data_IF_439989899032
#
_entry.id   IF_439989899032
#
_cell.length_a   1.000
_cell.length_b   1.000
_cell.length_c   1.000
_cell.angle_alpha   90.00
_cell.angle_beta   90.00
_cell.angle_gamma   90.00
#
_symmetry.space_group_name_H-M   'P 1'
#
loop_
_entity.id
_entity.type
_entity.pdbx_description
1 polymer ?
#
# COMPACT_ATOMS: atom_id res chain seq x y z
N UNK A 1 8.81 -14.51 -25.94
CA UNK A 1 9.75 -13.75 -25.21
C UNK A 1 8.57 -12.34 -24.94
N UNK A 2 8.37 -12.86 -23.48
CA UNK A 2 7.55 -11.86 -22.99
C UNK A 2 7.77 -11.22 -21.22
N UNK A 3 8.95 -11.76 -20.82
CA UNK A 3 9.68 -12.26 -19.53
C UNK A 3 10.10 -9.98 -19.30
N UNK A 4 10.96 -9.67 -20.27
CA UNK A 4 11.79 -8.10 -19.41
C UNK A 4 10.71 -6.83 -19.89
N UNK A 5 10.14 -7.26 -20.27
CA UNK A 5 8.62 -5.97 -20.39
C UNK A 5 7.42 -5.89 -19.39
N UNK A 6 7.11 -7.18 -19.25
CA UNK A 6 6.09 -7.54 -17.87
C UNK A 6 7.27 -6.94 -16.57
N UNK A 7 8.44 -6.91 -16.31
CA UNK A 7 8.61 -6.64 -15.09
C UNK A 7 9.18 -5.18 -15.58
N UNK A 8 9.45 -4.83 -16.22
CA UNK A 8 9.85 -3.29 -16.62
C UNK A 8 7.93 -2.54 -16.47
N UNK A 9 7.40 -3.38 -16.78
CA UNK A 9 5.74 -2.82 -16.82
C UNK A 9 4.77 -2.63 -15.75
N UNK A 10 5.79 -3.83 -14.61
CA UNK A 10 5.41 -3.27 -13.36
C UNK A 10 6.47 -2.66 -12.28
N UNK A 11 7.32 -2.34 -12.48
CA UNK A 11 7.80 -1.56 -11.86
C UNK A 11 7.55 -0.01 -12.63
N UNK A 12 7.09 0.36 -13.71
CA UNK A 12 6.44 1.84 -13.54
C UNK A 12 4.78 1.94 -13.52
N UNK A 13 4.32 0.58 -13.24
CA UNK A 13 2.72 1.02 -12.57
C UNK A 13 3.32 0.70 -11.15
N UNK A 14 4.48 0.60 -10.28
CA UNK A 14 4.50 0.97 -9.13
C UNK A 14 4.80 1.92 -8.88
N UNK A 15 5.99 2.71 -9.52
CA UNK A 15 6.18 4.36 -9.57
C UNK A 15 4.93 5.08 -9.86
N UNK A 16 4.64 4.99 -10.99
CA UNK A 16 2.84 5.50 -10.95
C UNK A 16 2.20 5.41 -9.57
N UNK A 17 1.71 4.41 -8.71
CA UNK A 17 1.44 4.53 -8.09
C UNK A 17 2.00 5.37 -6.77
N UNK A 18 3.14 5.14 -6.80
CA UNK A 18 4.06 5.78 -5.55
C UNK A 18 3.87 7.54 -5.71
N UNK A 19 3.95 7.94 -7.41
CA UNK A 19 4.23 9.00 -7.62
C UNK A 19 2.30 9.61 -7.47
N UNK A 20 1.65 8.56 -7.73
CA UNK A 20 -0.20 9.11 -7.15
C UNK A 20 -0.07 9.02 -6.11
N UNK A 21 0.07 8.52 -5.40
CA UNK A 21 0.14 8.70 -3.80
C UNK A 21 0.78 9.77 -3.25
N UNK A 22 1.78 10.01 -3.68
CA UNK A 22 2.50 11.24 -3.05
C UNK A 22 1.81 12.85 -3.05
N UNK A 23 1.12 12.68 -4.25
CA UNK A 23 0.40 13.85 -4.31
C UNK A 23 -0.75 14.19 -3.03
N UNK A 24 -1.51 13.00 -2.20
CA UNK A 24 -1.95 13.37 -1.75
C UNK A 24 -1.63 13.11 -0.05
N UNK A 25 -0.57 12.19 0.06
CA UNK A 25 0.02 11.46 1.46
C UNK A 25 1.46 12.42 1.38
N UNK A 26 1.97 12.59 2.62
CA UNK A 26 3.05 12.76 2.63
C UNK A 26 4.23 11.42 2.54
N UNK A 27 4.66 11.44 2.03
CA UNK A 27 5.70 10.68 1.48
C UNK A 27 7.24 10.74 2.11
N UNK A 28 7.74 10.34 3.32
CA UNK A 28 9.33 9.84 3.50
C UNK A 28 10.04 9.29 2.77
N UNK A 29 10.33 9.22 2.15
CA UNK A 29 11.38 8.14 1.85
C UNK A 29 12.51 7.57 2.77
N UNK A 30 12.73 6.30 3.35
CA UNK A 30 12.96 5.30 4.72
C UNK A 30 14.36 4.59 3.90
N UNK A 31 14.13 4.16 2.60
CA UNK A 31 14.99 3.29 1.75
C UNK A 31 16.32 4.27 1.26
N UNK A 32 17.37 3.98 0.17
CA UNK A 32 17.42 4.36 -0.70
C UNK A 32 16.59 4.34 -1.97
N UNK A 33 16.38 5.39 -2.94
CA UNK A 33 15.19 5.47 -3.71
C UNK A 33 15.57 4.05 -5.09
N UNK A 34 17.33 4.19 -5.08
CA UNK A 34 17.76 3.03 -6.10
C UNK A 34 17.34 1.63 -5.53
N UNK A 35 17.18 1.59 -4.86
CA UNK A 35 17.17 -0.03 -3.89
C UNK A 35 15.35 -0.39 -4.06
N UNK A 36 15.74 -1.75 -3.78
CA UNK A 36 14.02 -2.36 -3.62
C UNK A 36 14.27 -3.38 -2.75
N UNK A 37 12.96 -3.44 -1.59
CA UNK A 37 11.80 -2.39 -1.81
C UNK A 37 12.13 -1.30 -1.45
N UNK A 38 11.47 -0.37 -2.13
CA UNK A 38 11.21 0.82 -1.67
C UNK A 38 10.11 1.23 -0.37
N UNK A 39 10.27 1.83 0.46
CA UNK A 39 10.22 1.87 2.33
C UNK A 39 9.93 3.59 2.20
N UNK A 40 8.67 3.96 2.48
CA UNK A 40 8.36 5.40 2.84
C UNK A 40 7.44 5.28 4.06
N UNK A 41 7.47 6.22 5.31
CA UNK A 41 7.33 6.37 5.86
C UNK A 41 6.08 7.82 5.58
N UNK A 42 4.44 6.73 5.28
CA UNK A 42 3.59 7.57 5.38
C UNK A 42 2.68 8.26 6.57
N UNK A 43 2.60 9.50 6.23
CA UNK A 43 1.74 9.90 7.46
C UNK A 43 0.34 10.49 7.17
N UNK A 44 -0.81 10.47 7.62
CA UNK A 44 -2.18 10.65 7.50
C UNK A 44 -2.94 11.13 8.70
N UNK A 45 -3.74 11.85 8.92
CA UNK A 45 -3.87 12.56 10.07
C UNK A 45 -3.19 12.89 11.38
N UNK A 46 -1.70 13.01 11.64
CA UNK A 46 -1.18 12.97 12.06
C UNK A 46 -0.46 11.57 13.03
N UNK A 47 -0.84 10.51 12.00
CA UNK A 47 -0.30 8.97 12.54
C UNK A 47 0.70 8.59 11.67
N UNK A 48 1.76 8.14 11.94
CA UNK A 48 2.84 7.32 10.33
C UNK A 48 2.27 5.71 10.39
N UNK A 49 2.53 5.65 9.43
CA UNK A 49 1.93 4.17 8.56
C UNK A 49 4.10 3.48 7.59
N UNK A 50 4.15 2.88 7.90
CA UNK A 50 4.99 1.93 6.76
C UNK A 50 4.49 1.82 5.19
N UNK A 51 4.60 2.56 4.41
CA UNK A 51 4.44 2.64 2.92
C UNK A 51 5.46 1.45 2.40
N UNK A 52 5.41 -0.16 1.72
CA UNK A 52 6.37 -0.42 1.27
C UNK A 52 5.82 -1.02 -0.05
N UNK A 53 7.13 -1.01 -1.06
CA UNK A 53 6.82 -1.18 -2.29
C UNK A 53 7.71 -2.17 -2.82
N UNK A 54 6.96 -3.21 -3.51
CA UNK A 54 8.29 -4.09 -4.17
C UNK A 54 8.31 -3.57 -5.51
N UNK A 55 9.84 -4.26 -6.09
CA UNK A 55 10.18 -4.37 -7.48
C UNK A 55 9.15 -5.45 -8.27
N UNK A 56 8.29 -6.29 -7.53
CA UNK A 56 7.69 -7.19 -8.32
C UNK A 56 6.57 -6.78 -8.77
N UNK A 57 5.94 -5.59 -7.94
CA UNK A 57 4.74 -4.79 -7.92
C UNK A 57 3.62 -5.13 -7.47
N UNK A 58 3.79 -5.18 -5.91
CA UNK A 58 3.02 -5.38 -4.81
C UNK A 58 2.91 -4.14 -4.16
N UNK A 59 2.43 -3.51 -3.18
CA UNK A 59 2.11 -2.65 -2.31
C UNK A 59 1.28 -3.04 -1.03
N UNK A 60 2.62 -2.60 0.13
CA UNK A 60 1.85 -3.23 1.60
C UNK A 60 1.61 -2.06 2.73
N UNK A 61 0.83 -1.26 3.11
CA UNK A 61 0.37 -0.36 3.81
C UNK A 61 1.07 -1.42 5.46
N UNK A 62 1.19 -1.09 6.28
CA UNK A 62 2.05 -1.44 7.81
C UNK A 62 1.52 -0.48 8.91
N UNK A 63 1.06 -0.56 10.05
CA UNK A 63 1.02 0.18 10.81
C UNK A 63 2.35 0.33 11.72
N UNK A 64 2.47 1.32 12.17
CA UNK A 64 4.44 2.16 12.56
C UNK A 64 4.74 1.63 13.92
N UNK A 65 3.33 0.89 14.10
CA UNK A 65 3.88 0.24 15.92
C UNK A 65 4.20 -1.01 15.74
N UNK A 66 5.33 -0.99 16.45
CA UNK A 66 6.09 -2.71 16.53
C UNK A 66 5.34 -3.75 17.19
N UNK A 67 4.39 -3.25 17.98
CA UNK A 67 3.51 -4.46 18.26
C UNK A 67 2.10 -4.84 17.46
N UNK A 68 1.93 -4.56 16.57
CA UNK A 68 1.31 -4.00 15.29
C UNK A 68 1.49 -4.76 14.12
N UNK A 69 1.78 -6.12 13.79
CA UNK A 69 2.65 -6.66 12.41
C UNK A 69 1.59 -6.67 11.27
N UNK A 70 0.04 -7.47 11.62
CA UNK A 70 -0.65 -6.99 10.81
C UNK A 70 -0.67 -6.23 9.49
N UNK A 71 -0.81 -6.66 7.95
CA UNK A 71 -0.98 -5.31 7.18
C UNK A 71 -2.51 -4.45 7.37
N UNK A 72 -2.24 -3.05 7.11
CA UNK A 72 -3.47 -2.23 7.05
C UNK A 72 -4.01 -2.84 5.76
N UNK A 73 -3.31 -3.00 4.45
CA UNK A 73 -4.27 -2.68 3.00
C UNK A 73 -2.53 -3.73 2.47
N UNK A 74 -3.23 -4.05 1.27
CA UNK A 74 -2.32 -4.97 0.63
C UNK A 74 -3.41 -4.90 -1.13
N UNK A 75 -1.82 -4.56 -2.29
CA UNK A 75 -2.13 -5.21 -3.46
C UNK A 75 -0.99 -5.51 -4.26
N UNK A 76 -1.45 -6.36 -5.45
CA UNK A 76 -0.31 -6.88 -6.25
C UNK A 76 -0.73 -6.54 -8.46
N UNK A 77 0.36 -6.66 -8.30
CA UNK A 77 -0.04 -6.33 -9.88
C UNK A 77 -0.25 -7.65 -10.29
N UNK A 78 -0.95 -8.01 -11.15
CA UNK A 78 -1.38 -9.15 -11.65
C UNK A 78 -1.72 -9.23 -12.99
N UNK A 79 -2.56 -9.87 -14.09
CA UNK A 79 -2.47 -10.13 -15.02
C UNK A 79 -3.66 -10.52 -15.75
N UNK A 80 -4.76 -8.95 -15.89
CA UNK A 80 -6.21 -9.77 -15.91
C UNK A 80 -6.64 -10.66 -17.58
N UNK A 81 -7.94 -10.92 -17.77
CA UNK A 81 -8.25 -11.53 -18.76
C UNK A 81 -7.17 -11.45 -20.18
N UNK A 82 -7.43 -9.91 -20.46
CA UNK A 82 -6.95 -9.25 -21.41
C UNK A 82 -5.56 -9.10 -21.44
N UNK A 83 -4.52 -9.26 -19.98
CA UNK A 83 -3.52 -9.12 -20.61
C UNK A 83 -2.60 -7.95 -20.22
N UNK A 84 -3.65 -7.34 -19.34
CA UNK A 84 -3.26 -6.13 -18.60
C UNK A 84 -3.32 -5.85 -17.49
N UNK A 85 -1.81 -5.29 -17.32
CA UNK A 85 -0.89 -5.55 -15.58
C UNK A 85 -2.14 -4.52 -14.87
N UNK A 86 -3.02 -4.76 -13.90
CA UNK A 86 -3.77 -4.48 -12.66
C UNK A 86 -3.44 -4.19 -11.65
N UNK A 87 -3.89 -3.92 -10.65
CA UNK A 87 -4.01 -3.54 -9.17
C UNK A 87 -4.79 -4.59 -8.65
N UNK A 88 -4.55 -5.46 -7.73
CA UNK A 88 -5.18 -6.75 -7.31
C UNK A 88 -5.41 -6.82 -5.96
N UNK A 89 -6.92 -7.32 -5.16
CA UNK A 89 -6.37 -7.79 -4.00
C UNK A 89 -6.31 -8.93 -3.70
N UNK A 90 -5.81 -9.38 -3.01
CA UNK A 90 -5.54 -11.05 -1.90
C UNK A 90 -7.10 -11.74 -2.53
N UNK A 91 -8.18 -11.29 -2.32
CA UNK A 91 -8.75 -12.37 -2.68
C UNK A 91 -9.76 -12.40 -4.45
N UNK A 92 -8.76 -11.86 -5.38
CA UNK A 92 -8.74 -11.67 -6.68
C UNK A 92 -9.58 -10.62 -7.08
N UNK A 93 -10.51 -9.95 -6.09
CA UNK A 93 -10.68 -8.50 -6.58
C UNK A 93 -9.48 -7.43 -7.25
N UNK A 94 -10.44 -6.98 -8.46
CA UNK A 94 -9.87 -5.94 -9.50
C UNK A 94 -9.92 -4.64 -9.10
N UNK A 95 -8.82 -4.01 -8.65
CA UNK A 95 -9.00 -2.04 -8.63
C UNK A 95 -8.85 -1.12 -9.62
N UNK A 96 -10.03 -0.47 -10.06
CA UNK A 96 -10.08 -0.17 -11.83
C UNK A 96 -9.19 0.95 -11.97
N UNK A 97 -8.76 1.94 -10.61
CA UNK A 97 -8.01 3.19 -11.30
C UNK A 97 -7.77 3.61 -9.55
N UNK A 98 -6.46 4.47 -9.77
CA UNK A 98 -5.55 4.57 -8.41
C UNK A 98 -6.63 5.52 -7.96
N UNK A 99 -7.75 6.28 -7.86
CA UNK A 99 -8.37 6.67 -7.28
C UNK A 99 -9.44 5.85 -6.67
N UNK A 100 -9.87 5.07 -6.59
CA UNK A 100 -10.27 3.65 -5.89
C UNK A 100 -9.33 2.99 -5.03
N UNK A 101 -7.76 2.91 -5.57
CA UNK A 101 -6.75 2.68 -4.12
C UNK A 101 -6.70 3.44 -3.35
N UNK A 102 -6.73 4.52 -3.62
CA UNK A 102 -6.17 6.06 -2.40
C UNK A 102 -8.19 6.19 -1.46
N UNK A 103 -9.01 5.87 -2.18
CA UNK A 103 -10.08 6.16 -0.80
C UNK A 103 -10.31 4.99 -0.33
N UNK A 104 -9.78 3.26 -1.12
CA UNK A 104 -9.63 2.48 -0.10
C UNK A 104 -8.77 2.15 1.16
N UNK A 105 -7.32 3.28 0.44
CA UNK A 105 -6.36 3.01 1.74
C UNK A 105 -7.07 4.09 2.83
N UNK A 106 -7.67 4.88 2.56
CA UNK A 106 -8.09 5.71 3.60
C UNK A 106 -9.57 5.19 4.44
N UNK A 107 -10.20 4.54 3.87
CA UNK A 107 -11.08 3.42 4.54
C UNK A 107 -10.24 2.36 5.69
N UNK A 108 -9.32 1.31 5.01
CA UNK A 108 -8.83 0.86 5.39
C UNK A 108 -7.82 1.51 6.97
N UNK A 109 -7.37 2.40 6.42
CA UNK A 109 -6.57 3.11 7.77
C UNK A 109 -7.40 3.65 8.65
N UNK A 110 -8.93 4.22 8.22
CA UNK A 110 -10.22 4.57 9.42
C UNK A 110 -10.05 3.35 10.59
N UNK A 111 -10.39 2.36 9.65
CA UNK A 111 -11.06 0.55 9.72
C UNK A 111 -10.08 0.66 11.18
N UNK A 112 -9.34 0.29 10.87
CA UNK A 112 -7.65 0.37 11.56
C UNK A 112 -7.39 1.20 12.83
N UNK A 113 -7.61 2.22 12.68
CA UNK A 113 -7.58 3.35 13.71
C UNK A 113 -8.95 3.35 14.81
N UNK A 114 -9.74 3.11 14.43
CA UNK A 114 -11.31 2.91 15.12
C UNK A 114 -11.06 1.82 15.75
N UNK A 115 -10.24 0.99 15.30
CA UNK A 115 -10.46 -0.67 16.08
C UNK A 115 -9.28 -1.32 16.94
N UNK A 116 -8.33 -0.06 17.02
CA UNK A 116 -7.08 0.10 17.71
C UNK A 116 -7.48 0.85 19.12
N UNK A 117 -8.25 2.26 18.61
CA UNK A 117 -9.40 2.70 19.77
C UNK A 117 -10.26 2.15 20.92
N UNK A 118 -10.78 0.93 20.14
CA UNK A 118 -11.67 0.20 20.54
C UNK A 118 -10.79 -0.55 21.65
N UNK A 119 -9.78 -1.27 21.25
CA UNK A 119 -9.13 -2.11 21.87
C UNK A 119 -8.57 -1.85 23.32
N UNK A 120 -8.08 -0.55 22.72
CA UNK A 120 -6.99 0.28 23.84
C UNK A 120 -8.13 1.09 25.11
N UNK A 121 -9.37 1.44 24.72
CA UNK A 121 -10.69 1.69 25.64
C UNK A 121 -11.03 0.67 26.64
N UNK A 122 -10.89 -0.94 25.84
CA UNK A 122 -11.61 -2.13 26.64
C UNK A 122 -10.32 -2.08 27.82
N UNK A 123 -9.32 -2.08 27.57
CA UNK A 123 -8.27 -2.59 28.37
C UNK A 123 -7.89 -1.85 29.48
N UNK A 124 -8.13 -0.09 28.71
CA UNK A 124 -8.30 0.49 30.17
C UNK A 124 -9.16 0.72 31.00
N UNK A 125 -10.67 -0.52 31.48
CA UNK A 125 -11.55 -0.34 31.86
C UNK A 125 -11.70 -1.21 33.18
N UNK A 126 -10.40 -2.29 32.63
CA UNK A 126 -10.20 -3.54 33.70
C UNK A 126 -8.94 -3.49 34.12
#
# INVERSE_FOLDING_TARGET
MNGNDSFKNKIEQTETLIFFLSKDFFLKSESNLEEWPRVYQLTHLEKSYKAMFSIFGSFTLIPNDPRLTSPIYYLSLDTDSNQQLVWTKPDGEIIQDLKQIFEELKKHIQIFETSISNINLREKRT
#
